data_IF_497256853335
#
_entry.id   IF_497256853335
#
_cell.length_a   1.000
_cell.length_b   1.000
_cell.length_c   1.000
_cell.angle_alpha   90.00
_cell.angle_beta   90.00
_cell.angle_gamma   90.00
#
_symmetry.space_group_name_H-M   'P 1'
#
loop_
_entity.id
_entity.type
_entity.pdbx_description
1 polymer ?
#
# COMPACT_ATOMS: atom_id res chain seq x y z
N UNK A 1 -6.45 45.91 -38.42
CA UNK A 1 -4.84 46.56 -37.62
C UNK A 1 -5.30 46.64 -36.58
N UNK A 2 -6.06 47.60 -36.11
CA UNK A 2 -5.88 48.38 -34.25
C UNK A 2 -5.95 46.93 -33.61
N UNK A 3 -7.00 45.90 -33.83
CA UNK A 3 -7.26 45.00 -32.97
C UNK A 3 -6.12 43.62 -32.98
N UNK A 4 -5.52 43.97 -33.98
CA UNK A 4 -4.70 42.89 -34.34
C UNK A 4 -2.75 43.51 -33.54
N UNK A 5 -3.36 44.95 -33.34
CA UNK A 5 -1.87 45.67 -32.49
C UNK A 5 -2.08 45.18 -30.87
N UNK A 6 -3.68 45.10 -30.64
CA UNK A 6 -3.62 45.12 -29.06
C UNK A 6 -3.79 43.28 -28.66
N UNK A 7 -3.74 42.88 -30.03
CA UNK A 7 -3.89 41.49 -29.34
C UNK A 7 -2.47 40.88 -29.71
N UNK A 8 -1.35 41.32 -30.65
CA UNK A 8 0.18 41.27 -30.09
C UNK A 8 0.72 41.82 -29.09
N UNK A 9 0.26 42.66 -28.37
CA UNK A 9 0.33 43.55 -27.33
C UNK A 9 -0.41 42.28 -26.11
N UNK A 10 -0.79 42.20 -26.12
CA UNK A 10 -1.61 40.89 -25.16
C UNK A 10 -0.70 39.47 -25.15
N UNK A 11 -0.20 39.12 -26.53
CA UNK A 11 0.45 38.15 -26.62
C UNK A 11 1.69 38.58 -25.77
N UNK A 12 2.36 39.46 -26.38
CA UNK A 12 3.58 39.95 -25.66
C UNK A 12 4.08 40.36 -24.31
N UNK A 13 2.83 40.53 -23.75
CA UNK A 13 2.44 40.31 -22.02
C UNK A 13 2.87 39.18 -21.38
N UNK A 14 2.13 38.11 -22.06
CA UNK A 14 1.88 36.41 -21.48
C UNK A 14 2.93 35.86 -21.87
N UNK A 15 3.62 36.18 -23.58
CA UNK A 15 4.71 35.69 -23.63
C UNK A 15 6.03 35.81 -22.74
N UNK A 16 5.88 37.04 -22.04
CA UNK A 16 7.08 37.97 -20.89
C UNK A 16 6.72 36.71 -19.68
N UNK A 17 5.36 36.79 -19.57
CA UNK A 17 4.77 36.02 -18.17
C UNK A 17 5.14 34.28 -17.81
N UNK A 18 5.70 33.79 -17.53
CA UNK A 18 6.05 32.29 -17.58
C UNK A 18 5.57 31.61 -16.45
N UNK A 19 4.48 32.18 -16.25
CA UNK A 19 3.02 31.77 -15.04
C UNK A 19 1.88 31.53 -15.74
N UNK A 20 1.81 32.10 -17.19
CA UNK A 20 0.45 32.25 -17.65
C UNK A 20 0.28 31.08 -18.21
N UNK A 21 -1.47 30.81 -17.93
CA UNK A 21 -2.02 29.80 -19.07
C UNK A 21 -1.71 29.43 -20.31
N UNK A 22 -0.60 28.11 -20.36
CA UNK A 22 -0.72 27.79 -21.62
C UNK A 22 -1.37 28.01 -23.08
N UNK A 23 -2.95 27.71 -22.11
CA UNK A 23 -3.91 27.79 -22.92
C UNK A 23 -4.18 29.21 -23.43
N UNK A 24 -4.21 30.22 -23.13
CA UNK A 24 -4.57 31.84 -23.42
C UNK A 24 -3.99 31.91 -24.46
N UNK A 25 -2.09 31.80 -23.72
CA UNK A 25 -1.16 31.81 -25.07
C UNK A 25 -1.09 31.38 -26.13
N UNK A 26 -1.95 30.28 -26.38
CA UNK A 26 -2.09 29.06 -27.82
C UNK A 26 -3.46 29.94 -28.38
N UNK A 27 -4.47 30.12 -27.78
CA UNK A 27 -5.69 30.96 -28.46
C UNK A 27 -5.65 32.52 -28.69
N UNK A 28 -4.59 33.30 -27.60
CA UNK A 28 -4.30 34.46 -28.45
C UNK A 28 -2.87 34.56 -29.64
N UNK A 29 -2.34 33.76 -29.68
CA UNK A 29 -1.61 33.09 -30.85
C UNK A 29 -2.51 32.79 -32.37
N UNK A 30 -3.59 31.75 -32.01
CA UNK A 30 -4.22 31.62 -32.81
C UNK A 30 -5.06 32.75 -33.23
N UNK A 31 -5.76 33.54 -32.54
CA UNK A 31 -6.78 34.60 -32.92
C UNK A 31 -6.07 35.29 -33.34
N UNK A 32 -4.11 35.67 -32.82
CA UNK A 32 -3.65 36.45 -33.67
C UNK A 32 -3.43 36.24 -35.01
N UNK A 33 -3.17 34.93 -35.82
CA UNK A 33 -2.61 34.33 -36.74
C UNK A 33 -3.53 34.79 -38.04
N UNK A 34 -4.70 34.32 -37.19
CA UNK A 34 -6.43 34.34 -37.83
C UNK A 34 -6.53 36.04 -38.59
N UNK A 35 -6.47 36.83 -37.65
CA UNK A 35 -6.60 37.99 -38.06
C UNK A 35 -5.29 38.71 -38.91
N UNK A 36 -3.95 38.17 -38.61
CA UNK A 36 -3.32 38.62 -39.41
C UNK A 36 -3.52 38.43 -40.84
N UNK A 37 -3.79 37.06 -41.20
CA UNK A 37 -3.81 36.54 -42.37
C UNK A 37 -5.00 36.95 -43.10
N UNK A 38 -6.25 37.11 -42.17
CA UNK A 38 -7.41 38.43 -43.13
C UNK A 38 -6.73 39.96 -43.83
N UNK A 39 -5.66 40.52 -42.58
CA UNK A 39 -5.40 41.78 -43.17
C UNK A 39 -4.12 41.89 -44.14
N UNK A 40 -3.55 40.55 -44.45
CA UNK A 40 -2.62 40.21 -45.49
C UNK A 40 -3.49 39.92 -46.61
N UNK A 41 -4.35 39.65 -46.65
CA UNK A 41 -5.33 39.08 -47.64
C UNK A 41 -6.52 40.77 -48.68
N UNK A 42 -6.66 41.42 -47.18
CA UNK A 42 -7.32 42.84 -47.35
C UNK A 42 -6.24 44.14 -48.23
N UNK A 43 -4.27 43.73 -47.34
CA UNK A 43 -3.38 44.56 -48.02
C UNK A 43 -3.12 43.76 -49.20
N UNK A 44 -3.45 42.34 -49.61
CA UNK A 44 -3.56 42.16 -51.38
C UNK A 44 -4.38 42.73 -51.94
N UNK A 45 -5.27 42.96 -51.88
CA UNK A 45 -6.60 43.69 -52.42
C UNK A 45 -6.36 44.85 -52.53
N UNK A 46 -5.79 45.63 -51.85
CA UNK A 46 -5.80 47.06 -51.64
C UNK A 46 -4.72 47.36 -52.40
N UNK A 47 -3.22 46.97 -52.49
CA UNK A 47 -2.09 46.79 -53.73
C UNK A 47 -2.60 46.61 -55.32
N UNK A 48 -3.81 45.91 -55.38
CA UNK A 48 -4.23 45.14 -56.64
C UNK A 48 -5.20 46.64 -57.05
N UNK A 49 -5.75 47.36 -56.26
CA UNK A 49 -6.77 48.67 -56.15
C UNK A 49 -6.00 49.73 -56.88
N UNK A 50 -4.44 49.86 -56.12
CA UNK A 50 -3.59 50.72 -56.23
C UNK A 50 -2.78 50.76 -57.86
N UNK A 51 -2.96 49.37 -58.06
CA UNK A 51 -2.32 49.59 -59.83
C UNK A 51 -3.21 49.35 -60.10
N UNK A 52 -4.57 49.21 -60.23
CA UNK A 52 -5.55 49.08 -61.51
C UNK A 52 -5.89 50.75 -61.41
N UNK A 53 -5.79 51.75 -60.81
CA UNK A 53 -6.11 53.00 -60.28
C UNK A 53 -5.17 53.80 -60.83
N UNK A 54 -3.79 53.26 -61.31
CA UNK A 54 -2.49 54.00 -62.02
C UNK A 54 -2.71 53.37 -63.28
N UNK A 55 -3.28 52.54 -63.79
CA UNK A 55 -3.67 51.92 -65.36
C UNK A 55 -4.66 52.92 -65.68
N UNK A 56 -5.47 52.93 -65.06
CA UNK A 56 -6.84 54.40 -65.80
C UNK A 56 -6.93 55.78 -64.86
N UNK A 57 -6.06 56.55 -65.01
CA UNK A 57 -6.02 57.45 -64.11
C UNK A 57 -7.44 58.45 -65.19
N UNK A 58 -7.66 58.32 -66.04
CA UNK A 58 -8.87 59.09 -66.15
C UNK A 58 -10.11 58.67 -65.79
N UNK A 59 -10.88 57.44 -65.50
CA UNK A 59 -11.61 56.97 -64.49
C UNK A 59 -11.69 57.31 -62.97
N UNK A 60 -10.52 57.17 -62.49
CA UNK A 60 -10.61 57.45 -60.92
C UNK A 60 -10.15 58.50 -60.91
N UNK A 61 -9.96 60.00 -61.33
CA UNK A 61 -9.27 61.52 -61.06
C UNK A 61 -8.63 61.07 -59.74
N UNK A 62 -7.93 60.23 -59.65
CA UNK A 62 -6.71 60.24 -58.18
C UNK A 62 -5.22 60.77 -59.05
N UNK A 63 -4.87 61.88 -57.62
CA UNK A 63 -3.70 62.58 -57.76
C UNK A 63 -3.08 61.56 -57.69
N UNK A 64 -1.36 61.62 -58.44
CA UNK A 64 -0.17 60.82 -57.93
C UNK A 64 0.17 61.11 -56.40
N UNK A 65 -0.04 62.00 -55.94
CA UNK A 65 0.23 62.39 -54.59
C UNK A 65 -0.63 61.12 -53.45
N UNK A 66 -1.80 61.11 -54.15
CA UNK A 66 -2.54 60.62 -53.12
C UNK A 66 -2.53 59.14 -53.39
N UNK A 67 -2.31 58.36 -54.91
CA UNK A 67 -1.93 57.02 -54.84
C UNK A 67 -0.33 56.56 -54.37
N UNK A 68 0.75 57.85 -54.30
CA UNK A 68 1.86 57.49 -53.44
C UNK A 68 1.54 57.44 -52.13
N UNK A 69 0.90 58.33 -51.03
CA UNK A 69 0.33 58.04 -50.13
C UNK A 69 -0.47 56.43 -49.81
N UNK A 70 -1.21 55.96 -50.48
CA UNK A 70 -1.82 54.58 -50.95
C UNK A 70 -0.83 53.32 -50.34
N UNK A 71 0.34 53.65 -51.40
CA UNK A 71 1.73 52.60 -51.58
C UNK A 71 2.23 53.09 -50.39
N UNK A 72 2.42 53.90 -49.39
CA UNK A 72 3.12 53.95 -48.84
C UNK A 72 2.51 53.12 -47.38
N UNK A 73 1.21 53.57 -47.70
CA UNK A 73 0.52 53.06 -46.29
C UNK A 73 0.23 51.34 -46.59
N UNK A 74 -0.13 50.69 -47.86
CA UNK A 74 0.21 49.52 -47.95
C UNK A 74 1.66 48.33 -47.65
N UNK A 75 2.53 49.41 -48.01
CA UNK A 75 3.74 48.94 -47.14
C UNK A 75 4.25 49.16 -46.17
N UNK A 76 3.38 50.41 -44.76
CA UNK A 76 3.58 50.47 -44.05
C UNK A 76 2.85 48.74 -42.95
N UNK A 77 1.74 48.93 -43.58
CA UNK A 77 1.11 48.00 -42.98
C UNK A 77 1.14 46.59 -43.27
N UNK A 78 1.86 46.42 -44.40
CA UNK A 78 2.50 44.93 -44.68
C UNK A 78 3.74 44.91 -43.47
N UNK A 79 4.91 45.84 -43.49
CA UNK A 79 6.01 45.62 -42.24
C UNK A 79 5.44 45.71 -40.97
N UNK A 80 4.65 46.54 -40.86
CA UNK A 80 3.60 45.94 -38.89
C UNK A 80 2.86 44.33 -39.15
N UNK A 81 2.59 43.93 -40.23
CA UNK A 81 1.71 42.74 -40.48
C UNK A 81 3.21 41.45 -40.29
N UNK A 82 3.96 41.94 -41.01
CA UNK A 82 5.48 40.80 -41.07
C UNK A 82 6.19 41.21 -39.07
N UNK A 83 6.65 41.62 -38.70
CA UNK A 83 6.60 41.87 -37.73
C UNK A 83 5.71 41.30 -36.65
N UNK A 84 4.53 41.38 -36.55
CA UNK A 84 4.21 40.51 -35.96
C UNK A 84 3.86 39.12 -36.08
N UNK A 85 4.02 38.73 -37.57
CA UNK A 85 4.26 37.21 -37.64
C UNK A 85 5.62 36.76 -37.70
N UNK A 86 6.47 37.08 -37.46
CA UNK A 86 7.68 37.03 -37.08
C UNK A 86 7.53 36.46 -35.51
N UNK A 87 6.92 37.46 -35.05
CA UNK A 87 7.07 37.05 -33.43
C UNK A 87 5.65 36.41 -32.86
N UNK A 88 4.96 36.07 -33.64
CA UNK A 88 4.46 34.38 -33.17
C UNK A 88 4.63 33.29 -34.13
N UNK A 89 5.86 33.01 -34.62
CA UNK A 89 6.53 32.15 -35.08
C UNK A 89 7.08 30.77 -34.06
N UNK A 90 6.62 29.76 -34.22
CA UNK A 90 6.44 28.75 -33.31
C UNK A 90 8.32 28.51 -33.21
N UNK A 91 9.08 28.43 -34.79
CA UNK A 91 10.40 28.59 -34.02
C UNK A 91 11.07 29.77 -33.40
N UNK A 92 10.57 30.55 -33.66
CA UNK A 92 11.43 31.55 -33.07
C UNK A 92 10.78 31.83 -32.07
N UNK A 93 9.34 31.50 -31.44
CA UNK A 93 9.52 31.46 -29.71
C UNK A 93 10.33 30.05 -29.39
N UNK A 94 10.01 28.97 -29.89
CA UNK A 94 10.55 27.62 -29.08
C UNK A 94 12.14 28.09 -28.48
N UNK A 95 13.15 28.65 -29.98
CA UNK A 95 14.66 29.30 -29.59
C UNK A 95 14.64 30.59 -28.62
N UNK A 96 13.73 31.55 -28.79
CA UNK A 96 13.59 32.16 -27.26
C UNK A 96 13.89 31.89 -25.96
N UNK A 97 12.61 30.66 -25.97
CA UNK A 97 11.94 30.17 -24.74
C UNK A 97 13.65 29.20 -24.23
N UNK A 98 13.95 28.59 -25.22
CA UNK A 98 15.24 27.67 -25.01
C UNK A 98 16.40 28.33 -24.02
N UNK A 99 16.92 29.65 -25.29
CA UNK A 99 17.70 30.65 -25.09
C UNK A 99 17.62 31.52 -23.67
N UNK A 100 16.19 31.55 -23.00
CA UNK A 100 15.83 32.16 -22.03
C UNK A 100 16.16 31.30 -20.71
N UNK A 101 15.60 30.07 -20.69
CA UNK A 101 15.84 28.71 -19.89
C UNK A 101 17.00 28.48 -19.77
N UNK A 102 17.94 28.63 -20.95
CA UNK A 102 19.68 28.42 -20.66
C UNK A 102 20.17 29.13 -20.05
N UNK A 103 19.77 30.44 -20.06
CA UNK A 103 20.46 31.65 -19.48
C UNK A 103 20.10 32.29 -17.94
N UNK A 104 18.61 31.40 -17.66
CA UNK A 104 18.14 31.40 -16.04
C UNK A 104 19.08 29.95 -15.64
N UNK A 105 19.37 28.95 -16.04
CA UNK A 105 19.91 27.97 -15.86
C UNK A 105 21.79 28.08 -15.68
N UNK A 106 21.89 28.59 -16.57
CA UNK A 106 23.68 29.62 -16.39
C UNK A 106 23.85 30.23 -15.70
N UNK A 107 23.03 31.70 -15.39
CA UNK A 107 23.13 32.65 -14.99
C UNK A 107 22.84 33.19 -13.72
N UNK A 108 23.17 31.68 -12.67
CA UNK A 108 23.18 31.79 -11.25
C UNK A 108 24.78 31.25 -11.14
N UNK A 109 25.39 32.12 -10.47
CA UNK A 109 26.81 32.29 -10.20
C UNK A 109 26.98 30.83 -9.38
N UNK A 110 28.18 29.83 -9.76
CA UNK A 110 28.44 28.69 -9.37
C UNK A 110 28.21 28.43 -7.99
N UNK A 111 28.71 29.46 -7.09
CA UNK A 111 28.41 29.57 -5.71
C UNK A 111 27.64 29.23 -5.28
N UNK A 112 26.48 30.25 -5.54
CA UNK A 112 25.13 30.21 -4.93
C UNK A 112 24.58 28.95 -5.38
N UNK A 113 24.57 28.17 -6.44
CA UNK A 113 23.89 26.97 -6.67
C UNK A 113 24.74 26.05 -5.86
N UNK A 114 25.88 25.91 -5.55
CA UNK A 114 26.16 24.70 -4.14
C UNK A 114 25.73 25.24 -2.69
N UNK A 115 25.58 26.50 -2.66
CA UNK A 115 25.18 27.00 -1.12
C UNK A 115 23.13 26.65 -1.18
N UNK A 116 22.53 26.69 -2.44
CA UNK A 116 21.14 26.64 -2.08
C UNK A 116 20.87 25.27 -2.25
N UNK A 117 21.77 24.25 -2.74
CA UNK A 117 21.76 22.84 -2.85
C UNK A 117 21.97 22.44 -1.48
N UNK A 118 23.10 23.09 -0.67
CA UNK A 118 23.56 22.72 0.46
C UNK A 118 22.58 22.84 1.41
N UNK A 119 21.46 24.13 1.35
CA UNK A 119 20.39 24.11 2.02
C UNK A 119 19.56 23.65 2.51
N UNK A 120 19.01 22.85 0.90
CA UNK A 120 17.96 21.91 0.41
C UNK A 120 18.18 20.85 1.19
N UNK A 121 19.58 19.96 0.73
CA UNK A 121 19.80 18.64 1.54
C UNK A 121 19.91 18.87 2.81
N UNK A 122 20.36 19.95 3.80
CA UNK A 122 20.13 20.06 4.99
C UNK A 122 18.65 20.20 5.19
N UNK A 123 18.18 21.06 4.79
CA UNK A 123 16.09 21.31 4.89
C UNK A 123 16.04 19.38 5.08
N UNK A 124 16.00 19.01 3.86
CA UNK A 124 15.77 17.71 3.42
C UNK A 124 16.35 16.57 5.17
N UNK A 125 17.41 16.73 5.14
CA UNK A 125 18.06 16.10 6.14
C UNK A 125 17.42 16.58 8.07
N UNK A 126 17.05 17.24 7.98
CA UNK A 126 16.22 18.15 9.04
C UNK A 126 14.76 17.19 9.61
N UNK A 127 14.01 17.94 8.21
CA UNK A 127 12.61 16.84 8.15
C UNK A 127 12.67 15.69 8.16
N UNK A 128 13.63 15.08 7.46
CA UNK A 128 13.86 13.38 7.87
C UNK A 128 13.91 12.83 9.29
N UNK A 129 14.74 13.72 10.00
CA UNK A 129 15.31 13.29 11.32
C UNK A 129 13.88 13.52 11.99
N UNK A 130 13.19 14.97 11.94
CA UNK A 130 11.70 15.15 12.57
C UNK A 130 11.06 14.42 12.42
N UNK A 131 10.84 14.18 11.15
CA UNK A 131 10.13 12.56 10.86
C UNK A 131 10.00 11.47 11.29
N UNK A 132 11.32 10.92 11.94
CA UNK A 132 11.78 10.01 12.39
C UNK A 132 11.54 9.85 13.87
N UNK A 133 11.98 10.84 14.64
CA UNK A 133 11.56 11.70 16.12
C UNK A 133 10.13 11.42 16.02
N UNK A 134 9.06 12.23 15.22
CA UNK A 134 7.68 11.61 15.40
C UNK A 134 7.27 10.30 15.40
N UNK A 135 8.03 9.59 14.04
CA UNK A 135 7.56 7.76 14.25
C UNK A 135 8.11 7.10 15.84
N UNK A 136 9.35 7.77 16.22
CA UNK A 136 9.85 6.88 17.24
C UNK A 136 9.07 7.03 18.44
N UNK A 137 8.42 8.45 18.33
CA UNK A 137 7.40 8.82 19.38
C UNK A 137 5.84 8.42 19.33
N UNK A 138 5.31 7.85 18.50
CA UNK A 138 4.32 7.17 18.15
C UNK A 138 4.62 5.29 18.89
N UNK A 139 6.20 5.21 18.36
CA UNK A 139 6.57 3.67 18.56
C UNK A 139 6.95 3.68 20.44
N UNK A 140 7.39 4.49 21.18
CA UNK A 140 7.27 4.30 22.19
C UNK A 140 6.09 4.14 23.20
N UNK A 141 4.97 5.00 22.73
CA UNK A 141 3.47 5.24 23.20
C UNK A 141 2.66 4.09 23.05
N UNK A 142 2.98 3.12 21.82
CA UNK A 142 2.52 2.19 21.41
C UNK A 142 3.05 0.83 22.45
N UNK A 143 4.47 1.06 22.26
CA UNK A 143 5.40 0.15 23.65
C UNK A 143 4.85 0.05 24.70
N UNK A 144 4.45 1.30 25.63
CA UNK A 144 4.35 1.52 26.37
C UNK A 144 2.83 1.20 26.82
N UNK A 145 1.74 0.96 25.92
CA UNK A 145 0.54 0.45 26.15
C UNK A 145 0.53 -1.33 26.05
N UNK A 146 1.28 -1.76 25.59
CA UNK A 146 1.49 -2.61 25.53
C UNK A 146 2.69 -3.17 26.81
N UNK A 147 3.14 -2.93 26.94
CA UNK A 147 3.86 -3.07 28.43
C UNK A 147 2.71 -3.22 29.97
N UNK A 148 1.91 -2.10 29.47
CA UNK A 148 0.84 -2.05 30.46
C UNK A 148 -0.33 -3.09 30.79
N UNK A 149 -0.51 -3.63 29.35
CA UNK A 149 -1.22 -5.08 28.64
C UNK A 149 -0.56 -6.23 28.89
N UNK A 150 0.11 -6.69 29.22
CA UNK A 150 1.44 -7.28 29.52
C UNK A 150 1.74 -7.14 31.48
N UNK A 151 1.55 -6.46 31.56
CA UNK A 151 1.17 -6.06 33.20
C UNK A 151 0.22 -6.26 33.73
N UNK A 152 -0.91 -6.40 33.18
CA UNK A 152 -2.48 -6.72 33.47
C UNK A 152 -2.79 -8.41 32.90
N UNK A 153 -1.74 -9.03 32.06
CA UNK A 153 -1.55 -10.48 32.01
C UNK A 153 -0.38 -10.99 33.24
N UNK A 154 -0.09 -10.20 33.13
CA UNK A 154 1.30 -11.41 34.70
C UNK A 154 0.07 -10.87 36.08
N UNK A 155 -0.82 -9.80 35.91
CA UNK A 155 -1.78 -10.09 37.36
C UNK A 155 -2.36 -11.23 37.29
N UNK A 156 -2.89 -11.50 35.93
CA UNK A 156 -3.87 -12.40 36.07
C UNK A 156 -3.22 -13.62 36.30
N UNK A 157 -1.80 -14.02 35.40
CA UNK A 157 -1.02 -14.91 36.23
C UNK A 157 -0.49 -15.07 37.33
N UNK A 158 -0.32 -13.99 38.00
CA UNK A 158 -0.40 -13.97 39.71
C UNK A 158 -0.87 -14.68 40.10
N UNK A 159 -2.85 -13.79 40.16
CA UNK A 159 -3.73 -14.26 40.43
C UNK A 159 -4.01 -15.58 40.23
N UNK A 160 -3.68 -16.51 39.20
CA UNK A 160 -4.08 -17.62 38.70
C UNK A 160 -3.01 -18.65 39.91
N UNK A 161 -1.94 -18.09 39.92
CA UNK A 161 -0.47 -18.89 40.53
C UNK A 161 -1.01 -19.05 42.62
N UNK A 162 -1.54 -17.78 43.00
CA UNK A 162 -2.04 -17.94 43.84
C UNK A 162 -3.34 -18.75 44.28
N UNK A 163 -4.25 -18.80 43.32
CA UNK A 163 -5.33 -19.62 43.24
C UNK A 163 -4.49 -21.30 43.04
N UNK A 164 -3.54 -21.71 42.38
CA UNK A 164 -3.38 -22.85 42.27
C UNK A 164 -2.54 -23.20 43.60
N UNK A 165 -1.89 -22.34 44.30
CA UNK A 165 -1.46 -22.37 45.56
C UNK A 165 -2.01 -23.06 46.46
N UNK A 166 -3.23 -21.85 46.57
CA UNK A 166 -3.92 -22.54 47.54
C UNK A 166 -4.60 -23.54 47.59
N UNK A 167 -5.23 -24.07 45.87
CA UNK A 167 -5.80 -25.50 45.93
C UNK A 167 -5.09 -26.55 46.35
N UNK A 168 -3.46 -26.56 46.10
CA UNK A 168 -2.58 -27.61 46.20
C UNK A 168 -2.11 -27.45 48.04
N UNK A 169 -2.36 -26.69 48.76
CA UNK A 169 -2.36 -26.33 50.11
C UNK A 169 -3.66 -27.45 50.45
N UNK A 170 -4.94 -26.92 49.98
CA UNK A 170 -6.37 -27.89 50.24
C UNK A 170 -6.06 -29.16 49.77
N UNK A 171 -5.56 -29.60 48.24
CA UNK A 171 -5.45 -30.79 48.77
C UNK A 171 -4.38 -31.32 49.01
N UNK A 172 -3.36 -31.09 49.82
CA UNK A 172 -2.37 -31.47 50.54
C UNK A 172 -2.80 -31.87 52.05
N UNK A 173 -3.61 -31.33 52.70
CA UNK A 173 -4.87 -31.02 53.94
C UNK A 173 -5.85 -32.63 53.51
N UNK A 174 -5.96 -32.60 51.95
CA UNK A 174 -7.01 -33.64 51.59
C UNK A 174 -6.06 -34.79 51.62
N UNK A 175 -4.67 -34.83 51.41
CA UNK A 175 -3.99 -36.22 51.22
C UNK A 175 -3.51 -36.39 52.24
N UNK A 176 -3.20 -35.49 53.42
CA UNK A 176 -2.79 -36.15 54.62
C UNK A 176 -3.95 -36.74 55.72
N UNK A 177 -5.48 -36.09 55.39
CA UNK A 177 -6.48 -36.62 55.93
C UNK A 177 -6.32 -38.24 55.27
N UNK A 178 -6.39 -38.50 53.65
CA UNK A 178 -6.36 -39.65 53.27
C UNK A 178 -5.50 -40.32 53.77
N UNK A 179 -4.14 -40.27 54.04
CA UNK A 179 -3.33 -41.27 54.79
C UNK A 179 -3.44 -41.27 56.20
N UNK A 180 -4.10 -40.24 56.90
CA UNK A 180 -4.51 -40.76 58.12
C UNK A 180 -5.46 -42.03 58.68
N UNK A 181 -6.46 -41.73 57.67
CA UNK A 181 -7.83 -42.40 57.22
C UNK A 181 -7.18 -44.15 56.36
N UNK A 182 -6.25 -43.79 55.87
CA UNK A 182 -5.75 -45.15 55.01
C UNK A 182 -4.91 -46.07 56.38
N UNK A 183 -3.72 -45.38 57.35
CA UNK A 183 -3.11 -45.39 58.67
C UNK A 183 -4.16 -46.14 59.62
N UNK A 184 -5.46 -45.45 59.76
CA UNK A 184 -6.42 -46.23 60.58
C UNK A 184 -6.73 -47.16 59.71
N UNK A 185 -7.30 -47.37 58.59
CA UNK A 185 -7.47 -48.72 57.73
C UNK A 185 -6.75 -49.98 57.89
N UNK A 186 -5.50 -49.66 57.61
CA UNK A 186 -4.23 -50.54 57.74
C UNK A 186 -4.08 -51.08 59.26
N UNK A 187 -4.89 -50.59 60.55
CA UNK A 187 -4.60 -50.64 61.91
C UNK A 187 -5.58 -51.61 62.02
N UNK A 188 -6.97 -51.33 61.40
CA UNK A 188 -8.05 -51.96 61.59
C UNK A 188 -7.84 -53.19 61.05
N UNK A 189 -7.28 -53.69 59.55
CA UNK A 189 -7.09 -55.12 58.70
C UNK A 189 -6.01 -55.27 59.13
N UNK A 190 -5.20 -54.87 59.80
CA UNK A 190 -4.06 -55.92 60.79
C UNK A 190 -4.57 -56.39 62.50
N UNK A 191 -5.33 -55.46 62.78
CA UNK A 191 -6.07 -56.49 63.80
C UNK A 191 -7.25 -57.44 63.29
N UNK A 192 -8.21 -57.28 62.22
CA UNK A 192 -8.56 -58.25 61.66
C UNK A 192 -7.67 -59.51 61.26
N UNK A 193 -6.38 -59.14 60.72
CA UNK A 193 -5.57 -60.30 59.94
C UNK A 193 -5.21 -60.75 61.43
N UNK A 194 -4.74 -60.63 62.75
CA UNK A 194 -4.68 -61.20 63.84
C UNK A 194 -5.35 -61.73 64.43
N UNK A 195 -6.62 -61.10 64.45
CA UNK A 195 -8.12 -61.97 64.50
C UNK A 195 -8.06 -63.33 64.04
N UNK A 196 -7.69 -63.17 63.24
CA UNK A 196 -7.94 -64.53 61.62
C UNK A 196 -6.86 -65.01 62.05
N UNK A 197 -5.61 -64.77 62.22
CA UNK A 197 -4.29 -65.69 62.75
C UNK A 197 -4.78 -66.17 63.97
N UNK A 198 -5.48 -65.42 65.35
CA UNK A 198 -5.75 -65.85 66.68
C UNK A 198 -7.08 -67.21 66.26
N UNK A 199 -7.59 -66.83 65.31
CA UNK A 199 -9.15 -67.83 64.43
C UNK A 199 -8.64 -69.10 64.26
N UNK A 200 -7.71 -69.08 63.34
CA UNK A 200 -6.52 -70.03 61.97
C UNK A 200 -5.89 -70.90 63.58
N UNK A 201 -5.16 -70.41 64.07
CA UNK A 201 -4.16 -70.94 64.98
C UNK A 201 -5.23 -71.72 66.51
N UNK A 202 -6.67 -71.19 66.55
CA UNK A 202 -6.88 -71.87 67.74
C UNK A 202 -7.78 -73.18 66.87
N UNK A 203 -8.48 -72.96 65.64
CA UNK A 203 -8.65 -74.02 64.71
C UNK A 203 -7.57 -74.96 64.47
N UNK A 204 -6.39 -74.56 64.43
CA UNK A 204 -4.92 -75.91 64.05
C UNK A 204 -4.73 -76.20 65.71
N UNK A 205 -5.44 -75.56 66.96
CA UNK A 205 -5.25 -76.56 68.30
C UNK A 205 -6.98 -77.15 68.67
N UNK A 206 -7.44 -77.45 67.36
CA UNK A 206 -8.38 -78.65 67.11
C UNK A 206 -8.15 -79.55 66.25
N UNK A 207 -8.39 -80.91 66.43
CA UNK A 207 -7.87 -81.60 64.99
C UNK A 207 -8.94 -81.11 64.00
N UNK A 208 -7.97 -81.31 62.77
CA UNK A 208 -8.73 -81.09 61.77
C UNK A 208 -10.20 -81.38 61.00
N UNK A 209 -10.58 -80.09 60.86
CA UNK A 209 -11.81 -80.51 59.71
C UNK A 209 -10.89 -80.22 58.01
N UNK A 210 -10.50 -81.19 57.75
CA UNK A 210 -10.40 -80.95 55.84
C UNK A 210 -11.30 -80.60 55.39
N UNK A 211 -11.90 -79.60 54.80
CA UNK A 211 -13.16 -78.92 53.82
C UNK A 211 -12.59 -78.86 52.39
N UNK A 212 -13.07 -79.75 52.08
CA UNK A 212 -12.34 -80.54 50.56
C UNK A 212 -12.95 -79.25 49.60
N UNK A 213 -12.06 -78.81 48.84
CA UNK A 213 -12.37 -77.62 47.94
C UNK A 213 -13.75 -77.05 47.40
N UNK A 214 -13.73 -75.80 47.19
CA UNK A 214 -14.04 -75.53 45.83
C UNK A 214 -13.79 -73.95 45.44
N UNK A 215 -12.43 -74.07 45.12
CA UNK A 215 -11.94 -72.69 44.30
C UNK A 215 -12.91 -72.51 43.13
N UNK A 216 -13.53 -71.62 42.88
CA UNK A 216 -14.02 -71.14 42.27
C UNK A 216 -13.43 -70.26 41.18
N UNK A 217 -12.58 -70.89 40.09
CA UNK A 217 -11.86 -70.04 38.97
C UNK A 217 -12.64 -69.13 38.65
N UNK A 218 -12.65 -67.99 39.11
CA UNK A 218 -13.04 -66.52 38.32
C UNK A 218 -11.76 -66.26 37.64
N UNK A 219 -12.22 -66.95 35.98
CA UNK A 219 -10.60 -66.01 34.96
C UNK A 219 -11.04 -64.55 34.85
N UNK A 220 -10.23 -63.66 35.46
CA UNK A 220 -10.65 -62.14 35.40
C UNK A 220 -10.72 -61.96 33.82
N UNK A 221 -11.49 -61.07 33.44
CA UNK A 221 -11.99 -60.90 31.95
C UNK A 221 -10.77 -60.18 31.59
N UNK A 222 -9.75 -60.76 30.38
CA UNK A 222 -8.21 -60.93 29.65
C UNK A 222 -9.21 -59.64 29.06
N UNK A 223 -8.78 -58.21 29.06
CA UNK A 223 -8.80 -57.40 28.39
C UNK A 223 -8.87 -55.59 29.16
N UNK A 224 -7.48 -55.42 30.03
CA UNK A 224 -6.74 -54.35 29.88
C UNK A 224 -6.75 -53.33 28.91
N UNK A 225 -7.33 -52.66 28.00
CA UNK A 225 -6.32 -51.82 27.19
C UNK A 225 -5.65 -51.55 27.31
N UNK A 226 -3.93 -51.76 27.44
CA UNK A 226 -3.09 -51.14 27.23
C UNK A 226 -3.31 -49.71 26.30
N UNK A 227 -3.28 -48.57 27.51
CA UNK A 227 -2.80 -47.66 26.88
C UNK A 227 -1.48 -47.37 26.14
N UNK A 228 -1.85 -47.39 25.10
CA UNK A 228 -0.28 -46.56 23.98
C UNK A 228 -0.55 -45.56 24.28
N UNK A 229 0.68 -45.64 24.56
CA UNK A 229 1.11 -43.98 25.40
C UNK A 229 1.37 -43.08 23.72
N UNK A 230 0.33 -42.52 23.79
CA UNK A 230 0.89 -41.58 22.43
C UNK A 230 1.55 -39.86 22.95
N UNK A 231 2.42 -39.92 22.53
CA UNK A 231 3.16 -38.41 23.00
C UNK A 231 2.34 -37.61 22.76
N UNK A 232 1.39 -37.22 21.83
CA UNK A 232 0.37 -35.97 22.06
C UNK A 232 -0.52 -35.30 22.50
N UNK A 233 -0.73 -35.80 23.64
CA UNK A 233 -1.39 -35.01 24.79
C UNK A 233 -2.95 -34.56 24.32
N UNK A 234 -3.74 -35.46 24.26
CA UNK A 234 -5.29 -35.15 24.03
C UNK A 234 -6.16 -35.86 24.99
N UNK A 235 -7.26 -35.07 25.32
CA UNK A 235 -7.75 -36.03 26.53
C UNK A 235 -9.33 -36.92 25.36
N UNK A 236 -9.68 -37.90 25.88
CA UNK A 236 -10.57 -38.65 25.45
C UNK A 236 -12.04 -38.90 24.87
N UNK A 237 -12.55 -39.22 23.74
CA UNK A 237 -13.43 -39.37 23.22
C UNK A 237 -14.82 -39.88 23.80
N UNK A 238 -16.17 -39.31 23.82
CA UNK A 238 -17.33 -40.33 24.54
C UNK A 238 -18.14 -40.99 23.72
N UNK A 239 -18.39 -42.24 23.73
CA UNK A 239 -18.91 -43.15 23.28
C UNK A 239 -20.61 -42.81 23.40
N UNK A 240 -20.92 -42.25 22.01
CA UNK A 240 -22.65 -42.98 21.95
C UNK A 240 -23.01 -43.11 20.58
N UNK A 241 -23.66 -44.72 20.82
CA UNK A 241 -24.03 -45.23 19.35
C UNK A 241 -23.39 -45.33 17.95
N UNK A 242 -22.19 -45.46 18.14
CA UNK A 242 -21.32 -46.31 17.10
C UNK A 242 -20.79 -45.42 15.88
N UNK A 243 -21.14 -44.31 15.95
CA UNK A 243 -20.52 -43.12 14.89
C UNK A 243 -19.67 -42.58 15.44
N UNK A 244 -18.43 -42.07 14.50
CA UNK A 244 -17.18 -40.87 14.37
C UNK A 244 -17.81 -40.00 14.17
N UNK A 245 -17.79 -38.91 14.51
CA UNK A 245 -17.70 -36.96 14.12
C UNK A 245 -16.38 -36.58 14.52
N UNK A 246 -16.28 -35.89 13.58
CA UNK A 246 -14.82 -34.55 14.46
C UNK A 246 -15.60 -33.50 14.02
N UNK A 247 -14.58 -32.92 15.75
CA UNK A 247 -15.04 -31.58 16.58
C UNK A 247 -14.52 -30.47 15.62
N UNK A 248 -15.77 -29.47 14.99
CA UNK A 248 -15.68 -28.60 14.31
C UNK A 248 -15.26 -27.44 15.73
N UNK A 249 -14.17 -26.58 15.46
CA UNK A 249 -13.80 -25.78 16.32
C UNK A 249 -14.70 -24.53 15.93
N UNK A 250 -15.59 -23.97 17.63
CA UNK A 250 -16.58 -22.70 17.82
C UNK A 250 -16.09 -21.82 17.53
N UNK A 251 -16.24 -21.11 16.37
CA UNK A 251 -16.01 -19.86 16.29
C UNK A 251 -16.74 -18.70 17.45
N UNK A 252 -15.69 -18.03 18.12
CA UNK A 252 -16.42 -17.14 18.92
C UNK A 252 -17.11 -15.83 18.61
N UNK A 253 -18.37 -15.46 18.86
CA UNK A 253 -19.00 -14.38 18.52
C UNK A 253 -18.48 -12.81 18.81
N UNK A 254 -18.14 -12.45 17.68
CA UNK A 254 -17.85 -10.27 17.98
C UNK A 254 -16.25 -10.10 17.76
N UNK A 255 -15.90 -9.90 16.75
CA UNK A 255 -15.30 -8.29 16.30
C UNK A 255 -15.37 -8.31 14.55
N UNK A 256 -15.11 -6.90 14.26
CA UNK A 256 -15.89 -6.18 13.16
C UNK A 256 -14.78 -6.68 12.00
N UNK A 257 -15.45 -6.86 10.89
CA UNK A 257 -14.66 -7.31 9.25
C UNK A 257 -13.82 -6.15 9.50
N UNK A 258 -12.54 -5.77 8.96
CA UNK A 258 -11.60 -5.07 8.20
C UNK A 258 -11.21 -6.14 7.01
N UNK A 259 -12.33 -5.91 5.48
CA UNK A 259 -11.55 -6.46 4.66
C UNK A 259 -10.21 -6.60 3.81
N UNK A 260 -9.36 -7.09 3.99
CA UNK A 260 -8.42 -7.38 2.82
C UNK A 260 -8.52 -8.38 2.15
N UNK A 261 -8.48 -7.82 0.82
CA UNK A 261 -8.36 -8.57 -0.74
C UNK A 261 -6.88 -8.52 -0.55
N UNK A 262 -6.15 -9.56 -0.68
CA UNK A 262 -4.72 -10.33 -1.21
C UNK A 262 -5.45 -11.39 -2.10
N UNK A 263 -5.14 -11.11 -3.06
CA UNK A 263 -5.01 -12.15 -4.59
C UNK A 263 -3.52 -12.97 -4.28
N UNK A 264 -3.60 -13.89 -4.05
CA UNK A 264 -3.17 -15.17 -3.79
C UNK A 264 -2.41 -15.67 -5.59
N UNK A 265 -1.27 -15.30 -6.41
CA UNK A 265 -0.63 -16.00 -7.50
C UNK A 265 -0.23 -17.00 -6.82
N UNK A 266 -0.65 -18.59 -7.66
CA UNK A 266 -0.27 -19.39 -7.78
C UNK A 266 0.91 -19.96 -8.53
N UNK A 267 2.47 -19.60 -8.19
CA UNK A 267 3.59 -20.74 -8.72
C UNK A 267 3.80 -22.05 -8.38
N UNK A 268 3.56 -22.84 -9.48
CA UNK A 268 4.05 -24.03 -9.36
C UNK A 268 4.59 -24.46 -10.95
N UNK A 269 6.12 -24.50 -11.11
CA UNK A 269 6.69 -25.22 -12.00
C UNK A 269 6.25 -26.95 -12.00
N UNK A 270 6.18 -27.21 -13.04
CA UNK A 270 6.85 -28.86 -13.31
C UNK A 270 7.04 -28.40 -14.92
N UNK A 271 8.47 -28.80 -15.53
CA UNK A 271 9.28 -28.57 -16.79
C UNK A 271 8.71 -29.43 -18.06
N UNK A 272 9.19 -29.32 -19.21
CA UNK A 272 9.07 -29.99 -20.50
C UNK A 272 9.50 -29.21 -22.00
N UNK A 273 10.86 -29.58 -22.52
CA UNK A 273 11.19 -28.78 -23.41
C UNK A 273 9.97 -28.85 -24.46
N UNK A 274 10.20 -27.96 -25.81
CA UNK A 274 10.26 -28.07 -26.69
C UNK A 274 10.58 -26.54 -27.81
N UNK A 275 11.59 -26.53 -28.07
CA UNK A 275 12.14 -25.84 -29.39
C UNK A 275 10.87 -24.84 -30.14
N UNK A 276 11.99 -23.71 -29.99
CA UNK A 276 11.55 -22.40 -31.37
C UNK A 276 12.45 -21.14 -31.45
N UNK A 277 13.44 -20.88 -32.29
CA UNK A 277 13.99 -19.66 -32.25
C UNK A 277 12.66 -19.00 -33.35
N UNK A 278 12.47 -17.92 -33.29
CA UNK A 278 12.57 -16.94 -34.64
C UNK A 278 11.48 -15.72 -33.84
N UNK A 279 12.50 -14.49 -34.65
CA UNK A 279 11.86 -13.14 -35.00
C UNK A 279 11.33 -12.33 -33.82
N UNK A 280 11.34 -11.21 -33.05
CA UNK A 280 11.98 -9.96 -33.07
C UNK A 280 10.85 -9.08 -33.78
N UNK A 281 10.66 -8.69 -32.57
CA UNK A 281 9.73 -7.45 -32.44
C UNK A 281 10.38 -5.78 -32.35
N UNK A 282 11.10 -5.71 -33.23
CA UNK A 282 11.57 -4.17 -33.81
C UNK A 282 10.36 -3.74 -33.91
N UNK A 283 9.30 -2.60 -33.89
CA UNK A 283 8.98 -1.55 -34.19
C UNK A 283 9.04 -0.26 -33.59
N UNK A 284 9.79 0.32 -33.42
CA UNK A 284 9.94 1.95 -33.17
C UNK A 284 10.82 2.68 -34.40
N UNK A 285 9.75 3.41 -34.85
CA UNK A 285 10.03 4.28 -36.17
C UNK A 285 9.48 4.73 -37.57
N UNK A 286 8.52 5.53 -36.95
CA UNK A 286 8.58 6.82 -37.71
C UNK A 286 7.41 6.77 -38.93
N UNK A 287 6.79 7.85 -39.23
CA UNK A 287 6.55 8.31 -40.94
C UNK A 287 5.28 7.44 -41.36
N UNK A 288 3.85 7.40 -41.88
CA UNK A 288 3.77 9.05 -42.59
C UNK A 288 2.49 8.97 -42.97
N UNK A 289 1.77 10.50 -43.50
CA UNK A 289 0.73 10.66 -44.79
C UNK A 289 -0.65 9.69 -44.58
N UNK A 290 -1.71 10.74 -44.24
CA UNK A 290 -2.33 11.57 -45.63
C UNK A 290 -3.10 10.26 -46.33
N UNK A 291 -4.33 10.31 -45.87
CA UNK A 291 -5.42 10.76 -46.46
C UNK A 291 -6.72 10.66 -46.36
#
# INVERSE_FOLDING_TARGET
MKKARALYQRWQQLFGDRSTDSEELEWTTKELRTSLKGIDWDLEDLAETVVIAEKEPEKFKLSHTELAARRQFIERSRRDVQEMVDGTNPAKIKAKRDASDKANLMGGSKYNRYEKLEREIQEDNQNFIDDQHQTQGMIMREQDTQLQEVGQTIGVLRQMGQMIGDELEDQNELLEDLDTEMTTTGDRLTNVLRKLDRTLSITKASPQIFVSNNIMSAQPPSGYPQYANDPSGNPPYVLHNGQYYYAQPQQQPGQPQHAQHHHGDATKGSGGFCAGLFTALAVCCCCDIIF
#
